data_IF_675203287466
#
_entry.id   IF_675203287466
#
_cell.length_a   1.000
_cell.length_b   1.000
_cell.length_c   1.000
_cell.angle_alpha   90.00
_cell.angle_beta   90.00
_cell.angle_gamma   90.00
#
_symmetry.space_group_name_H-M   'P 1'
#
loop_
_entity.id
_entity.type
_entity.pdbx_description
1 polymer ?
#
# COMPACT_ATOMS: atom_id res chain seq x y z
N UNK A 1 -46.76 7.63 -63.29
CA UNK A 1 -46.24 7.03 -61.75
C UNK A 1 -44.96 7.31 -61.41
N UNK A 2 -44.81 7.86 -60.56
CA UNK A 2 -43.85 8.08 -59.58
C UNK A 2 -43.68 7.73 -58.68
N UNK A 3 -42.24 6.84 -58.86
CA UNK A 3 -41.62 6.35 -57.46
C UNK A 3 -41.06 7.31 -56.86
N UNK A 4 -41.43 6.97 -55.44
CA UNK A 4 -40.80 7.51 -54.18
C UNK A 4 -40.31 6.43 -53.44
N UNK A 5 -39.10 6.79 -53.78
CA UNK A 5 -37.67 6.31 -53.24
C UNK A 5 -38.09 6.74 -51.48
N UNK A 6 -37.91 6.44 -50.47
CA UNK A 6 -37.99 6.23 -49.16
C UNK A 6 -36.61 5.48 -49.02
N UNK A 7 -35.28 6.60 -48.36
CA UNK A 7 -34.01 6.20 -48.05
C UNK A 7 -34.60 6.19 -46.41
N UNK A 8 -34.46 4.93 -45.78
CA UNK A 8 -34.28 4.65 -44.74
C UNK A 8 -32.71 4.82 -43.96
N UNK A 9 -32.80 6.28 -43.28
CA UNK A 9 -31.57 6.63 -42.45
C UNK A 9 -31.44 5.36 -41.09
N UNK A 10 -30.60 4.34 -41.02
CA UNK A 10 -30.55 3.67 -39.84
C UNK A 10 -28.88 4.43 -39.07
N UNK A 11 -29.45 4.88 -38.11
CA UNK A 11 -28.95 5.44 -37.11
C UNK A 11 -28.15 4.70 -36.24
N UNK A 12 -26.77 4.47 -36.56
CA UNK A 12 -25.59 3.64 -35.44
C UNK A 12 -25.30 4.65 -34.37
N UNK A 13 -25.94 4.05 -33.65
CA UNK A 13 -25.73 4.27 -31.66
C UNK A 13 -24.43 3.93 -31.63
N UNK A 14 -23.39 4.28 -31.82
CA UNK A 14 -22.04 4.25 -30.85
C UNK A 14 -21.88 4.21 -29.35
N UNK A 15 -22.37 2.64 -28.85
CA UNK A 15 -22.17 2.65 -27.77
C UNK A 15 -21.02 3.12 -27.58
N UNK A 16 -20.47 4.04 -26.64
CA UNK A 16 -18.62 4.26 -26.28
C UNK A 16 -18.82 3.23 -24.97
N UNK A 17 -17.56 2.49 -24.91
CA UNK A 17 -17.76 1.26 -24.05
C UNK A 17 -17.38 2.85 -22.37
N UNK A 18 -17.97 2.25 -21.63
CA UNK A 18 -17.91 3.13 -20.34
C UNK A 18 -16.46 2.22 -19.91
N UNK A 19 -15.69 3.14 -19.53
CA UNK A 19 -14.43 2.72 -19.40
C UNK A 19 -14.22 2.72 -17.95
N UNK A 20 -14.71 1.10 -16.93
CA UNK A 20 -14.74 1.40 -15.43
C UNK A 20 -13.07 2.10 -15.19
N UNK A 21 -13.82 2.66 -14.30
CA UNK A 21 -12.76 3.69 -13.51
C UNK A 21 -12.01 2.22 -12.69
N UNK A 22 -10.81 2.01 -12.42
CA UNK A 22 -10.08 1.17 -11.44
C UNK A 22 -10.54 1.43 -10.21
N UNK A 23 -10.95 0.70 -9.36
CA UNK A 23 -11.10 0.82 -7.78
C UNK A 23 -9.54 1.97 -7.28
N UNK A 24 -9.85 2.70 -6.72
CA UNK A 24 -8.65 3.40 -5.59
C UNK A 24 -9.17 4.07 -4.76
N UNK A 25 -7.77 3.82 -3.62
CA UNK A 25 -8.01 4.08 -2.54
C UNK A 25 -7.16 5.11 -1.99
N UNK A 26 -7.04 6.12 -1.11
CA UNK A 26 -6.52 7.19 -0.77
C UNK A 26 -6.07 6.92 1.01
N UNK A 27 -4.98 6.69 1.23
CA UNK A 27 -4.73 6.30 2.80
C UNK A 27 -3.74 7.41 3.20
N UNK A 28 -4.02 8.13 4.07
CA UNK A 28 -3.26 9.04 5.03
C UNK A 28 -2.55 8.72 6.01
N UNK A 29 -0.84 8.73 5.91
CA UNK A 29 -0.15 8.24 6.54
C UNK A 29 0.36 9.30 7.92
N UNK A 30 0.84 9.19 8.97
CA UNK A 30 0.98 9.93 9.99
C UNK A 30 2.37 9.18 10.30
N UNK A 31 3.46 10.00 11.00
CA UNK A 31 4.16 9.63 12.38
C UNK A 31 4.17 9.19 13.12
N UNK A 32 4.73 7.69 13.67
CA UNK A 32 4.09 6.66 14.79
C UNK A 32 5.19 6.83 15.66
N UNK A 33 5.21 7.15 17.30
CA UNK A 33 5.85 6.74 18.01
C UNK A 33 5.34 6.09 19.02
N UNK A 34 6.42 6.02 19.86
CA UNK A 34 5.80 5.20 21.49
C UNK A 34 4.55 6.16 22.35
N UNK A 35 4.82 7.22 21.95
CA UNK A 35 3.64 7.97 22.71
C UNK A 35 2.48 8.16 21.48
N UNK A 36 2.07 7.17 20.43
CA UNK A 36 1.43 7.37 19.42
C UNK A 36 1.51 7.95 18.23
N UNK A 37 0.00 8.26 17.58
CA UNK A 37 0.21 8.33 16.51
C UNK A 37 -0.07 10.06 16.07
N UNK A 38 1.07 10.66 15.57
CA UNK A 38 1.80 11.90 15.97
C UNK A 38 1.04 12.48 14.24
N UNK A 39 1.55 13.63 14.00
CA UNK A 39 1.46 14.24 12.55
C UNK A 39 1.56 13.87 10.97
N UNK A 40 0.42 13.87 10.12
CA UNK A 40 0.09 13.47 8.65
C UNK A 40 1.77 13.72 7.97
N UNK A 41 1.85 12.98 7.42
CA UNK A 41 3.11 13.23 6.45
C UNK A 41 3.11 13.04 4.85
N UNK A 42 1.75 13.24 4.99
CA UNK A 42 1.10 12.80 2.87
C UNK A 42 0.41 11.80 2.96
N UNK A 43 0.12 11.24 2.18
CA UNK A 43 -0.74 10.07 1.45
C UNK A 43 0.02 9.29 0.57
N UNK A 44 -0.93 7.68 0.70
CA UNK A 44 -0.74 7.05 -0.02
C UNK A 44 -1.90 6.81 -1.17
N UNK A 45 -1.73 6.95 -2.70
CA UNK A 45 -2.89 6.48 -3.18
C UNK A 45 -2.41 4.86 -4.15
N UNK A 46 -3.51 4.04 -3.97
CA UNK A 46 -3.85 2.48 -4.57
C UNK A 46 -4.42 2.17 -5.21
N UNK A 47 -3.93 1.71 -6.41
CA UNK A 47 -4.89 1.21 -7.34
C UNK A 47 -5.08 0.09 -8.18
N UNK A 48 -5.55 -0.26 -8.54
CA UNK A 48 -6.03 -1.95 -9.06
C UNK A 48 -5.54 -1.49 -10.57
N UNK A 49 -4.54 -2.36 -10.64
CA UNK A 49 -4.16 -2.63 -12.40
C UNK A 49 -3.59 -4.31 -13.04
N UNK A 50 -3.28 -4.43 -14.46
CA UNK A 50 -3.34 -5.60 -14.54
C UNK A 50 -2.32 -6.22 -14.75
N UNK A 51 -1.13 -5.42 -13.63
CA UNK A 51 0.25 -5.79 -12.78
C UNK A 51 0.10 -6.18 -11.36
N UNK A 52 -1.15 -6.14 -10.86
CA UNK A 52 -1.53 -5.82 -9.18
C UNK A 52 -1.56 -4.75 -8.81
N UNK A 53 -1.83 -4.73 -7.54
CA UNK A 53 -2.05 -3.09 -6.80
C UNK A 53 -0.38 -2.05 -7.23
N UNK A 54 -1.07 -1.08 -7.66
CA UNK A 54 -0.22 -0.07 -7.76
C UNK A 54 -0.40 0.93 -6.55
N UNK A 55 0.57 1.41 -6.01
CA UNK A 55 0.99 1.66 -4.88
C UNK A 55 1.50 3.40 -5.05
N UNK A 56 0.90 4.43 -5.16
CA UNK A 56 1.57 5.66 -5.57
C UNK A 56 2.00 6.80 -4.40
N UNK A 57 3.11 6.60 -3.75
CA UNK A 57 2.94 7.31 -2.06
C UNK A 57 3.36 8.79 -2.76
N UNK A 58 2.86 9.41 -1.99
CA UNK A 58 2.85 11.48 -1.96
C UNK A 58 3.58 11.55 -0.69
N UNK A 59 4.85 10.92 -0.18
CA UNK A 59 5.10 11.57 1.68
C UNK A 59 5.99 12.37 1.33
N UNK A 60 6.12 13.13 2.71
CA UNK A 60 7.34 13.83 2.69
C UNK A 60 7.87 13.87 4.32
N UNK A 61 9.18 14.57 4.18
CA UNK A 61 9.91 14.37 6.03
C UNK A 61 10.79 13.13 6.38
N UNK A 62 10.66 11.92 5.67
CA UNK A 62 11.12 10.97 5.80
C UNK A 62 12.31 10.76 5.52
N UNK A 63 13.42 10.02 5.77
CA UNK A 63 14.81 9.80 5.77
C UNK A 63 15.06 9.93 4.36
N UNK A 64 16.21 10.44 3.98
CA UNK A 64 16.62 9.77 2.62
C UNK A 64 17.28 8.20 2.77
N UNK A 65 17.10 7.29 1.24
CA UNK A 65 17.30 5.98 1.35
C UNK A 65 16.10 5.75 1.22
N UNK A 66 16.38 3.96 1.42
CA UNK A 66 15.56 2.77 1.44
C UNK A 66 14.67 2.63 2.55
N UNK A 67 13.40 2.37 2.56
CA UNK A 67 12.43 1.67 3.99
C UNK A 67 11.39 0.91 3.24
N UNK A 68 11.60 0.15 4.59
CA UNK A 68 10.56 -1.18 4.33
C UNK A 68 9.36 -0.72 4.32
N UNK A 69 8.59 -1.29 3.72
CA UNK A 69 7.54 -0.40 3.51
C UNK A 69 5.91 -1.58 3.28
N UNK A 70 5.03 -2.10 4.09
CA UNK A 70 4.49 -3.17 4.31
C UNK A 70 2.70 -3.07 4.63
N UNK A 71 2.20 -4.06 4.42
CA UNK A 71 0.86 -4.02 4.72
C UNK A 71 0.72 -4.88 5.84
N UNK A 72 0.52 -4.30 7.15
CA UNK A 72 0.18 -4.86 8.64
C UNK A 72 -1.17 -5.79 8.50
N UNK A 73 -1.30 -6.99 9.60
CA UNK A 73 -2.62 -7.07 8.97
C UNK A 73 -3.54 -6.75 9.83
N UNK A 74 -3.32 -5.61 11.50
CA UNK A 74 -4.48 -4.74 11.68
C UNK A 74 -4.86 -3.63 11.67
N UNK A 75 -6.18 -3.24 11.07
CA UNK A 75 -6.02 -1.35 10.78
C UNK A 75 -6.09 -0.27 12.14
N UNK A 76 -4.67 -0.84 12.48
CA UNK A 76 -4.36 -0.09 14.11
C UNK A 76 -2.93 0.80 13.59
N UNK A 77 -2.72 1.62 14.54
CA UNK A 77 -1.23 2.78 13.81
C UNK A 77 -1.05 2.86 15.45
N UNK A 78 -1.51 2.66 16.68
CA UNK A 78 -1.29 2.94 17.86
C UNK A 78 0.02 1.90 18.29
N UNK A 79 0.28 2.33 19.33
CA UNK A 79 1.63 1.62 20.04
C UNK A 79 0.63 0.48 20.87
N UNK A 80 1.52 -0.11 21.14
CA UNK A 80 1.11 -0.86 22.35
C UNK A 80 1.97 -1.66 22.97
N UNK A 81 2.24 -2.49 24.07
CA UNK A 81 3.00 -2.81 24.50
C UNK A 81 3.74 -4.27 23.96
N UNK A 82 5.20 -3.99 24.11
CA UNK A 82 5.69 -5.28 23.77
C UNK A 82 5.94 -6.47 25.03
N UNK A 83 6.46 -7.77 25.20
CA UNK A 83 6.96 -8.91 26.25
C UNK A 83 7.33 -8.14 27.47
N UNK A 84 8.26 -6.92 26.96
CA UNK A 84 9.09 -6.60 28.17
C UNK A 84 8.42 -5.46 28.84
N UNK A 85 7.06 -4.89 28.56
CA UNK A 85 6.06 -3.83 29.42
C UNK A 85 6.47 -2.75 28.43
N UNK A 86 7.65 -2.68 27.65
CA UNK A 86 7.61 -0.99 26.72
C UNK A 86 6.55 -1.05 25.58
N UNK A 87 6.56 0.10 25.63
CA UNK A 87 5.75 0.56 24.36
C UNK A 87 6.35 0.86 23.38
N UNK A 88 5.83 0.29 22.05
CA UNK A 88 6.59 0.21 20.97
C UNK A 88 5.29 1.01 19.84
N UNK A 89 6.19 1.46 18.77
CA UNK A 89 5.68 2.59 18.16
C UNK A 89 4.92 1.54 17.12
N UNK A 90 3.14 1.80 16.80
CA UNK A 90 2.68 1.08 15.50
C UNK A 90 2.34 -0.68 16.32
N UNK A 91 2.84 -1.11 17.07
CA UNK A 91 2.61 -2.28 17.86
C UNK A 91 1.18 -3.10 17.59
N UNK A 92 0.31 -2.44 17.51
CA UNK A 92 -0.87 -2.91 17.73
C UNK A 92 -1.29 -2.68 16.10
N UNK A 93 -0.56 -2.67 15.12
CA UNK A 93 -0.61 -3.05 13.51
C UNK A 93 -0.53 -4.65 13.45
N UNK A 94 -0.03 -5.33 14.24
CA UNK A 94 0.43 -6.51 14.25
C UNK A 94 1.39 -7.05 13.72
N UNK A 95 1.92 -7.78 12.92
CA UNK A 95 2.62 -8.21 12.45
C UNK A 95 2.59 -8.17 10.58
N UNK A 96 3.36 -8.65 9.53
CA UNK A 96 3.02 -8.67 8.25
C UNK A 96 1.82 -9.13 8.18
N UNK A 97 0.84 -8.73 6.72
CA UNK A 97 -0.32 -9.54 6.37
C UNK A 97 -0.23 -10.81 5.95
N UNK A 98 -0.23 -12.19 6.61
CA UNK A 98 0.13 -13.56 5.82
C UNK A 98 -1.34 -14.32 5.83
N UNK A 99 -1.92 -14.00 5.36
CA UNK A 99 -3.33 -14.51 4.93
C UNK A 99 -2.72 -16.32 4.68
N UNK A 100 -1.75 -16.47 4.24
CA UNK A 100 -1.38 -17.79 3.80
C UNK A 100 -0.64 -18.99 4.80
N UNK A 101 -0.30 -18.22 5.88
CA UNK A 101 0.16 -18.53 6.75
C UNK A 101 1.43 -19.16 6.34
N UNK A 102 2.28 -18.32 5.44
CA UNK A 102 4.03 -18.49 5.06
C UNK A 102 4.67 -18.52 6.05
N UNK A 103 4.66 -17.99 6.68
CA UNK A 103 5.98 -17.28 7.97
C UNK A 103 7.09 -17.03 7.56
N UNK A 104 7.12 -16.60 6.13
CA UNK A 104 8.36 -16.23 6.11
C UNK A 104 8.18 -14.84 5.19
N UNK A 105 9.53 -13.96 5.26
CA UNK A 105 9.36 -12.85 4.70
C UNK A 105 10.29 -12.66 3.26
N UNK A 106 9.79 -12.68 2.43
CA UNK A 106 10.13 -12.90 0.85
C UNK A 106 10.16 -12.00 -0.44
N UNK A 107 9.65 -10.65 0.33
CA UNK A 107 9.43 -9.36 -0.53
C UNK A 107 8.69 -9.74 -1.55
N UNK A 108 7.99 -8.57 -2.24
CA UNK A 108 6.76 -8.50 -3.03
C UNK A 108 6.79 -9.42 -3.93
N UNK A 109 7.71 -10.16 -4.99
CA UNK A 109 7.13 -11.38 -5.79
C UNK A 109 7.83 -12.41 -5.35
N UNK A 110 8.11 -12.91 -4.33
CA UNK A 110 7.87 -14.30 -3.48
C UNK A 110 6.62 -14.75 -2.57
N UNK A 111 7.11 -16.12 -2.83
CA UNK A 111 6.12 -16.97 -2.03
C UNK A 111 5.33 -16.44 -0.34
N UNK A 112 6.29 -15.60 0.36
CA UNK A 112 5.66 -15.17 1.67
C UNK A 112 5.07 -14.13 2.14
N UNK A 113 5.35 -13.42 3.32
CA UNK A 113 3.70 -12.79 3.24
C UNK A 113 3.57 -11.56 2.62
N UNK A 114 1.58 -12.07 2.12
CA UNK A 114 1.51 -10.80 1.25
C UNK A 114 1.60 -9.50 1.20
N UNK A 115 1.71 -9.28 2.98
CA UNK A 115 1.82 -8.40 3.22
C UNK A 115 3.40 -7.39 2.79
N UNK A 116 4.44 -8.02 2.29
CA UNK A 116 5.74 -8.05 1.85
C UNK A 116 5.75 -7.22 0.55
N UNK A 117 5.46 -5.55 0.94
CA UNK A 117 5.84 -4.61 -0.67
C UNK A 117 7.05 -4.35 -0.92
N UNK A 118 7.16 -3.97 -2.25
CA UNK A 118 8.22 -3.22 -2.69
C UNK A 118 8.88 -1.46 -1.81
N UNK A 119 10.08 -1.85 -1.17
CA UNK A 119 10.88 -0.53 -0.41
C UNK A 119 10.68 0.36 -0.81
N UNK A 120 10.07 1.31 -0.32
CA UNK A 120 9.95 2.82 -0.30
C UNK A 120 11.56 3.83 -0.41
N UNK A 121 11.17 4.12 -1.84
CA UNK A 121 12.59 5.09 -2.18
C UNK A 121 12.48 6.57 -1.75
N UNK A 122 13.08 7.11 -1.30
CA UNK A 122 13.12 8.13 -0.50
C UNK A 122 14.35 9.59 -1.09
N UNK A 123 13.80 10.60 -1.52
CA UNK A 123 14.90 11.05 -2.25
C UNK A 123 15.45 12.29 -1.34
N UNK A 124 16.80 12.79 -1.71
CA UNK A 124 17.32 13.28 -0.94
C UNK A 124 16.63 14.87 -0.17
N UNK A 125 15.80 15.06 -1.05
CA UNK A 125 14.87 16.15 0.11
C UNK A 125 13.73 15.52 0.42
N UNK A 126 13.68 14.10 0.94
CA UNK A 126 12.16 13.64 1.76
C UNK A 126 11.79 13.47 1.00
N UNK A 127 11.27 13.67 -0.09
CA UNK A 127 10.21 13.41 -1.10
C UNK A 127 10.00 11.45 -1.57
N UNK A 128 9.22 10.57 -1.91
CA UNK A 128 8.92 9.95 -2.17
C UNK A 128 8.03 9.86 -3.91
N UNK A 129 9.37 10.14 -5.09
CA UNK A 129 9.18 9.86 -6.06
C UNK A 129 8.76 8.63 -6.87
N UNK A 130 8.73 7.47 -6.64
CA UNK A 130 8.14 6.28 -7.15
C UNK A 130 7.34 5.70 -6.81
N UNK A 131 6.64 5.47 -7.40
CA UNK A 131 5.48 4.37 -7.54
C UNK A 131 6.14 2.64 -7.28
N UNK A 132 5.13 1.77 -6.40
CA UNK A 132 5.52 0.30 -6.06
C UNK A 132 4.44 -0.26 -6.39
N UNK A 133 4.92 -1.78 -7.37
CA UNK A 133 3.89 -2.38 -7.35
C UNK A 133 3.80 -3.93 -6.50
N UNK A 134 2.53 -4.21 -5.92
CA UNK A 134 2.56 -5.73 -4.91
C UNK A 134 1.69 -6.08 -6.34
N UNK A 135 2.40 -7.31 -6.93
CA UNK A 135 1.52 -8.30 -7.82
C UNK A 135 0.69 -9.29 -7.39
N UNK A 136 0.55 -9.46 -5.81
CA UNK A 136 -0.01 -10.48 -5.17
C UNK A 136 -1.36 -9.70 -4.12
N UNK A 137 -1.34 -8.52 -4.52
CA UNK A 137 -2.70 -8.01 -4.05
C UNK A 137 -3.30 -7.02 -5.01
N UNK A 138 -4.81 -6.30 -4.21
CA UNK A 138 -5.80 -6.00 -4.99
C UNK A 138 -5.87 -4.73 -3.57
N UNK A 139 -6.67 -3.65 -4.16
CA UNK A 139 -7.13 -2.94 -3.37
C UNK A 139 -8.60 -3.39 -2.41
N UNK A 140 -8.71 -4.40 -2.71
CA UNK A 140 -10.21 -4.86 -1.65
C UNK A 140 -8.94 -5.76 -0.34
N UNK A 141 -7.85 -6.07 -0.51
CA UNK A 141 -6.83 -6.39 0.01
C UNK A 141 -6.30 -5.76 1.23
N UNK A 142 -6.37 -4.66 1.37
CA UNK A 142 -5.95 -3.38 1.66
C UNK A 142 -7.04 -3.37 2.88
N UNK A 143 -8.56 -3.01 2.91
CA UNK A 143 -9.11 -2.83 3.87
C UNK A 143 -9.55 -3.30 5.37
N UNK A 144 -9.42 -2.31 6.14
CA UNK A 144 -9.27 -3.07 8.04
C UNK A 144 -7.59 -3.28 7.77
N UNK A 145 -7.22 -2.87 7.19
CA UNK A 145 -5.49 -3.29 7.51
C UNK A 145 -3.92 -2.14 7.68
N UNK A 146 -2.90 -1.91 7.97
CA UNK A 146 -2.61 -0.89 7.88
C UNK A 146 -1.21 -0.68 7.21
N UNK A 147 -0.96 0.00 6.15
CA UNK A 147 0.45 0.31 5.45
C UNK A 147 1.45 1.06 6.63
N UNK A 148 2.48 0.03 6.75
CA UNK A 148 3.33 0.79 7.98
C UNK A 148 5.03 1.37 7.14
N UNK A 149 5.50 2.36 7.24
CA UNK A 149 7.02 2.21 6.53
C UNK A 149 8.22 2.18 8.29
N UNK A 150 8.76 1.67 7.09
CA UNK A 150 10.07 1.52 8.39
C UNK A 150 10.89 2.13 8.33
N UNK A 151 12.26 2.24 9.58
CA UNK A 151 13.02 3.14 9.79
C UNK A 151 14.28 2.51 8.67
N UNK A 152 14.31 1.60 8.29
CA UNK A 152 15.26 0.74 7.98
C UNK A 152 15.03 0.24 6.45
N UNK A 153 15.86 -0.22 5.87
CA UNK A 153 15.79 -0.79 3.92
C UNK A 153 14.60 -2.15 4.46
N UNK A 154 14.90 -2.71 3.42
CA UNK A 154 14.26 -4.14 3.46
C UNK A 154 15.14 -4.99 2.25
N UNK A 155 15.83 -6.36 2.63
CA UNK A 155 16.27 -7.26 2.11
C UNK A 155 15.56 -8.45 1.46
N UNK A 156 14.19 -8.46 1.38
CA UNK A 156 13.20 -9.36 1.14
C UNK A 156 13.85 -10.76 1.53
N UNK A 157 14.20 -10.79 2.29
CA UNK A 157 14.92 -12.18 3.15
C UNK A 157 14.54 -12.07 4.87
N UNK A 158 14.94 -13.05 5.35
CA UNK A 158 14.35 -13.01 6.95
C UNK A 158 15.83 -13.29 7.40
N UNK A 159 16.71 -12.95 6.54
CA UNK A 159 18.09 -12.41 7.12
C UNK A 159 18.48 -11.03 6.61
N UNK A 160 18.59 -10.10 7.52
CA UNK A 160 17.82 -9.91 8.99
C UNK A 160 16.43 -10.51 9.04
N UNK A 161 16.18 -10.48 10.43
CA UNK A 161 14.96 -10.91 10.76
C UNK A 161 13.76 -9.55 9.82
N UNK A 162 12.77 -9.81 8.95
CA UNK A 162 11.85 -9.39 8.60
C UNK A 162 12.84 -8.06 7.70
N UNK A 163 13.47 -8.81 6.66
CA UNK A 163 14.13 -7.83 5.85
C UNK A 163 15.12 -6.84 6.75
N UNK A 164 15.51 -6.48 7.98
CA UNK A 164 15.84 -5.73 8.72
C UNK A 164 15.25 -4.11 8.63
N UNK A 165 13.50 -3.78 8.54
CA UNK A 165 13.41 -2.61 8.31
C UNK A 165 13.21 -1.77 9.96
N UNK A 166 13.25 -2.71 10.70
CA UNK A 166 13.32 -2.41 12.01
C UNK A 166 12.09 -1.69 12.84
N UNK A 167 12.47 -0.43 13.18
CA UNK A 167 11.58 0.60 14.10
C UNK A 167 10.38 0.74 12.97
N UNK A 168 8.83 0.60 13.21
CA UNK A 168 7.96 1.58 12.40
C UNK A 168 7.53 3.31 12.85
N UNK A 169 7.78 3.47 11.60
CA UNK A 169 8.10 5.39 12.05
C UNK A 169 7.27 6.17 11.22
N UNK A 170 6.19 5.37 10.34
CA UNK A 170 4.60 5.82 9.96
C UNK A 170 4.23 4.99 9.28
N UNK A 171 2.72 5.19 9.62
CA UNK A 171 1.59 4.17 9.69
C UNK A 171 0.24 5.11 9.03
N UNK A 172 -0.51 4.44 8.32
CA UNK A 172 -1.81 4.98 7.98
C UNK A 172 -2.47 3.53 7.66
N UNK A 173 -3.87 3.63 8.33
CA UNK A 173 -5.16 3.12 8.61
C UNK A 173 -5.92 3.07 6.74
N UNK A 174 -6.29 1.92 6.71
CA UNK A 174 -7.34 1.62 5.55
C UNK A 174 -8.55 1.30 6.02
N UNK A 175 -9.56 2.15 5.66
CA UNK A 175 -10.48 1.67 6.42
C UNK A 175 -11.36 0.68 5.75
N UNK A 176 -12.42 0.05 6.79
CA UNK A 176 -13.08 -1.15 5.79
C UNK A 176 -14.17 -0.93 4.91
#
# INVERSE_FOLDING_TARGET
MRNLLVLLFVAATLLCPSRLEAASIEVKLHRISAAGVGESIGSVQARDTDQGLEIIPNLTGLSAGEHGFHLHANGSCESADNAEGESVAGLAAGGHWDPDNSGEHLGPFGNGHRGDLSRLVVSDDGTTPTSVVAPRLSTADLRGKALVVHAGGDTYADTPPMGGGGARIACGVVSR
#
